data_IF_516981485196
#
_entry.id   IF_516981485196
#
_cell.length_a   1.000
_cell.length_b   1.000
_cell.length_c   1.000
_cell.angle_alpha   90.00
_cell.angle_beta   90.00
_cell.angle_gamma   90.00
#
_symmetry.space_group_name_H-M   'P 1'
#
loop_
_entity.id
_entity.type
_entity.pdbx_description
1 polymer ?
#
# COMPACT_ATOMS: atom_id res chain seq x y z
N UNK A 1 -16.12 -21.02 -32.86
CA UNK A 1 -15.66 -22.23 -33.32
C UNK A 1 -14.64 -22.55 -32.32
N UNK A 2 -14.54 -22.87 -31.09
CA UNK A 2 -12.87 -23.02 -30.64
C UNK A 2 -12.39 -24.30 -31.05
N UNK A 3 -11.11 -23.59 -32.17
CA UNK A 3 -10.02 -24.29 -32.68
C UNK A 3 -9.08 -24.79 -32.09
N UNK A 4 -8.54 -23.70 -31.05
CA UNK A 4 -7.31 -24.35 -30.33
C UNK A 4 -7.99 -24.71 -28.79
N UNK A 5 -6.75 -25.53 -28.80
CA UNK A 5 -7.13 -26.42 -27.33
C UNK A 5 -6.88 -25.94 -26.30
N UNK A 6 -7.31 -25.93 -24.97
CA UNK A 6 -7.30 -24.96 -23.67
C UNK A 6 -6.25 -24.40 -23.00
N UNK A 7 -5.73 -25.59 -22.96
CA UNK A 7 -4.46 -25.62 -22.22
C UNK A 7 -3.08 -24.76 -23.23
N UNK A 8 -2.17 -23.94 -22.28
CA UNK A 8 -0.48 -23.57 -22.85
C UNK A 8 -0.07 -24.71 -23.71
N UNK A 9 0.61 -25.84 -23.28
CA UNK A 9 0.91 -26.97 -23.34
C UNK A 9 0.10 -27.42 -25.06
N UNK A 10 -0.99 -27.79 -24.93
CA UNK A 10 -1.76 -28.16 -26.31
C UNK A 10 -1.54 -26.95 -27.76
N UNK A 11 -1.99 -25.44 -27.15
CA UNK A 11 -1.55 -24.44 -28.07
C UNK A 11 -0.07 -24.25 -28.30
N UNK A 12 0.76 -24.55 -28.05
CA UNK A 12 2.05 -24.46 -27.87
C UNK A 12 2.63 -25.52 -28.85
N UNK A 13 1.88 -26.91 -28.26
CA UNK A 13 2.49 -27.78 -29.39
C UNK A 13 2.14 -27.55 -30.97
N UNK A 14 0.46 -27.31 -30.79
CA UNK A 14 -0.14 -26.74 -32.50
C UNK A 14 0.21 -25.89 -32.95
N UNK A 15 0.75 -24.96 -32.30
CA UNK A 15 1.20 -23.65 -33.18
C UNK A 15 2.98 -24.06 -33.60
N UNK A 16 3.65 -24.91 -32.90
CA UNK A 16 4.80 -25.65 -33.39
C UNK A 16 4.63 -26.54 -34.86
N UNK A 17 4.07 -27.02 -34.06
CA UNK A 17 3.58 -28.50 -35.20
C UNK A 17 3.17 -27.18 -36.67
N UNK A 18 1.95 -26.77 -36.47
CA UNK A 18 1.63 -26.05 -37.72
C UNK A 18 2.86 -24.92 -38.43
N UNK A 19 3.27 -24.39 -37.49
CA UNK A 19 4.28 -23.73 -38.28
C UNK A 19 5.86 -24.23 -38.59
N UNK A 20 6.36 -25.24 -38.18
CA UNK A 20 7.16 -26.58 -38.91
C UNK A 20 6.30 -27.19 -39.91
N UNK A 21 5.09 -27.31 -40.00
CA UNK A 21 4.71 -27.94 -41.06
C UNK A 21 4.34 -27.10 -42.28
N UNK A 22 4.28 -25.59 -41.94
CA UNK A 22 3.85 -24.25 -42.81
C UNK A 22 5.48 -24.45 -43.37
N UNK A 23 6.20 -24.51 -42.72
CA UNK A 23 7.53 -24.35 -43.31
C UNK A 23 8.63 -25.03 -43.82
N UNK A 24 8.05 -26.58 -43.68
CA UNK A 24 8.15 -27.41 -44.59
C UNK A 24 7.37 -27.78 -45.64
N UNK A 25 6.41 -27.15 -46.19
CA UNK A 25 6.06 -27.08 -47.29
C UNK A 25 5.81 -26.11 -47.95
N UNK A 26 6.58 -24.71 -47.47
CA UNK A 26 7.51 -23.70 -48.17
C UNK A 26 8.40 -23.99 -48.64
N UNK A 27 9.63 -24.80 -47.75
CA UNK A 27 10.82 -25.75 -48.01
C UNK A 27 10.50 -26.13 -49.17
N UNK A 28 10.12 -27.24 -49.57
CA UNK A 28 9.54 -27.98 -50.41
C UNK A 28 8.42 -27.55 -51.83
N UNK A 29 8.19 -26.35 -51.87
CA UNK A 29 7.31 -25.81 -52.82
C UNK A 29 8.03 -24.98 -53.77
N UNK A 30 9.43 -24.54 -52.85
CA UNK A 30 10.70 -23.59 -53.42
C UNK A 30 11.69 -24.29 -53.87
N UNK A 31 11.89 -25.92 -53.13
CA UNK A 31 12.88 -26.75 -53.97
C UNK A 31 12.62 -27.54 -55.33
N UNK A 32 11.70 -27.22 -55.99
CA UNK A 32 11.99 -27.71 -57.59
C UNK A 32 12.20 -26.73 -58.36
N UNK A 33 12.06 -25.73 -58.18
CA UNK A 33 13.05 -24.37 -59.00
C UNK A 33 14.53 -23.91 -59.02
N UNK A 34 15.07 -24.79 -58.31
CA UNK A 34 16.34 -24.87 -57.83
C UNK A 34 17.41 -25.94 -58.35
N UNK A 35 16.56 -27.40 -59.05
CA UNK A 35 17.20 -28.27 -59.38
C UNK A 35 17.73 -28.44 -60.93
N UNK A 36 17.72 -27.34 -61.38
CA UNK A 36 18.11 -26.84 -62.70
C UNK A 36 19.71 -26.57 -62.85
N UNK A 37 20.01 -25.81 -61.65
CA UNK A 37 21.57 -25.08 -62.16
C UNK A 37 22.80 -26.54 -61.65
N UNK A 38 23.42 -26.68 -62.88
CA UNK A 38 24.59 -27.66 -62.81
C UNK A 38 25.64 -27.63 -61.72
N UNK A 39 26.42 -28.11 -60.90
CA UNK A 39 27.62 -28.26 -60.27
C UNK A 39 28.02 -27.25 -59.88
N UNK A 40 28.20 -27.78 -58.56
CA UNK A 40 29.02 -26.75 -57.91
C UNK A 40 28.65 -26.35 -55.92
N UNK A 41 28.89 -26.66 -55.09
CA UNK A 41 28.75 -26.38 -53.93
C UNK A 41 28.10 -25.27 -53.39
N UNK A 42 27.05 -24.65 -54.06
CA UNK A 42 26.84 -23.67 -53.77
C UNK A 42 25.26 -23.69 -53.39
N UNK A 43 24.63 -23.48 -52.25
CA UNK A 43 23.44 -23.16 -51.41
C UNK A 43 22.31 -22.78 -52.91
N UNK A 44 22.08 -23.43 -53.10
CA UNK A 44 20.58 -23.32 -53.83
C UNK A 44 19.92 -22.49 -53.25
N UNK A 45 19.41 -21.15 -54.53
CA UNK A 45 18.46 -19.98 -53.77
C UNK A 45 17.05 -20.62 -52.99
N UNK A 46 16.68 -21.60 -53.33
CA UNK A 46 15.94 -22.22 -52.71
C UNK A 46 16.30 -22.63 -51.27
N UNK A 47 17.34 -23.19 -50.99
CA UNK A 47 17.67 -23.69 -49.79
C UNK A 47 17.96 -22.24 -48.85
N UNK A 48 18.60 -21.10 -49.22
CA UNK A 48 18.34 -20.22 -48.84
C UNK A 48 17.14 -19.36 -48.47
N UNK A 49 16.65 -19.07 -49.13
CA UNK A 49 14.93 -18.89 -49.14
C UNK A 49 14.42 -19.74 -47.92
N UNK A 50 14.23 -21.20 -48.11
CA UNK A 50 14.06 -21.46 -46.60
C UNK A 50 14.39 -21.80 -45.69
N UNK A 51 15.53 -21.14 -45.56
CA UNK A 51 16.01 -20.60 -44.71
C UNK A 51 16.31 -19.52 -43.66
N UNK A 52 15.23 -18.63 -44.55
CA UNK A 52 14.82 -17.56 -44.09
C UNK A 52 13.63 -17.65 -43.84
N UNK A 53 12.76 -18.07 -44.71
CA UNK A 53 11.44 -18.40 -44.07
C UNK A 53 11.45 -18.96 -42.49
N UNK A 54 11.82 -19.98 -42.34
CA UNK A 54 12.19 -20.42 -41.08
C UNK A 54 12.55 -20.11 -40.19
N UNK A 55 13.50 -18.94 -40.37
CA UNK A 55 13.64 -18.05 -39.31
C UNK A 55 13.12 -17.35 -39.23
N UNK A 56 11.90 -16.76 -40.31
CA UNK A 56 10.74 -15.49 -39.61
C UNK A 56 10.22 -16.28 -39.14
N UNK A 57 9.55 -17.74 -39.28
CA UNK A 57 8.91 -18.14 -38.44
C UNK A 57 9.13 -18.67 -36.83
N UNK A 58 10.00 -18.86 -36.57
CA UNK A 58 10.79 -18.94 -35.46
C UNK A 58 10.52 -17.46 -34.68
N UNK A 59 11.23 -16.02 -35.37
CA UNK A 59 11.27 -15.79 -34.90
C UNK A 59 10.09 -15.03 -33.98
N UNK A 60 8.59 -14.96 -35.05
CA UNK A 60 6.92 -14.33 -34.94
C UNK A 60 7.00 -15.78 -33.80
N UNK A 61 6.80 -16.48 -33.54
CA UNK A 61 6.55 -17.65 -33.11
C UNK A 61 6.83 -17.20 -31.71
N UNK A 62 8.38 -17.22 -31.69
CA UNK A 62 8.98 -16.75 -30.69
C UNK A 62 8.57 -15.58 -29.70
N UNK A 63 8.31 -14.55 -30.81
CA UNK A 63 7.40 -13.25 -29.99
C UNK A 63 6.24 -13.32 -29.80
N UNK A 64 5.46 -13.94 -30.53
CA UNK A 64 4.05 -14.70 -29.99
C UNK A 64 3.53 -15.43 -28.83
N UNK A 65 4.84 -16.24 -28.73
CA UNK A 65 4.65 -17.12 -27.25
C UNK A 65 5.45 -16.61 -26.43
N UNK A 66 6.06 -15.64 -26.34
CA UNK A 66 6.91 -14.95 -24.96
C UNK A 66 5.71 -13.79 -24.74
N UNK A 67 4.67 -13.15 -25.29
CA UNK A 67 3.93 -12.34 -25.10
C UNK A 67 2.60 -13.37 -24.55
N UNK A 68 2.62 -14.54 -24.61
CA UNK A 68 1.41 -15.20 -23.61
C UNK A 68 1.78 -15.36 -22.39
N UNK A 69 3.04 -16.19 -22.60
CA UNK A 69 3.29 -16.53 -21.09
C UNK A 69 4.14 -15.36 -20.48
N UNK A 70 4.67 -14.09 -20.88
CA UNK A 70 4.70 -13.19 -20.04
C UNK A 70 4.15 -12.41 -19.36
N UNK A 71 2.56 -12.01 -20.10
CA UNK A 71 1.69 -11.35 -20.06
C UNK A 71 1.02 -11.84 -18.73
N UNK A 72 1.04 -13.34 -18.38
CA UNK A 72 -0.17 -13.97 -17.15
C UNK A 72 0.86 -13.26 -15.67
N UNK A 73 2.17 -13.88 -16.37
CA UNK A 73 3.11 -13.74 -14.89
C UNK A 73 3.35 -12.10 -14.23
N UNK A 74 3.48 -11.54 -15.28
CA UNK A 74 3.24 -10.22 -15.02
C UNK A 74 1.46 -9.49 -14.61
N UNK A 75 1.02 -10.05 -14.71
CA UNK A 75 -0.30 -9.88 -14.11
C UNK A 75 -0.36 -10.27 -12.46
N UNK A 76 0.19 -11.73 -12.39
CA UNK A 76 0.33 -12.54 -11.10
C UNK A 76 1.19 -11.35 -10.36
N UNK A 77 2.35 -10.80 -10.75
CA UNK A 77 3.46 -10.34 -10.36
C UNK A 77 2.86 -8.69 -9.70
N UNK A 78 2.04 -8.18 -10.31
CA UNK A 78 1.42 -7.45 -9.86
C UNK A 78 0.19 -7.53 -8.75
N UNK A 79 -0.68 -7.85 -9.12
CA UNK A 79 -1.63 -8.53 -8.42
C UNK A 79 -1.22 -9.69 -6.71
N UNK A 80 0.04 -9.84 -6.93
CA UNK A 80 0.42 -10.26 -5.62
C UNK A 80 1.53 -9.08 -4.97
N UNK A 81 2.30 -7.91 -6.10
CA UNK A 81 2.15 -6.44 -4.88
C UNK A 81 1.13 -6.02 -4.37
N UNK A 82 0.01 -5.64 -5.36
CA UNK A 82 -1.06 -5.15 -4.93
C UNK A 82 -1.64 -5.49 -3.68
N UNK A 83 -1.72 -6.96 -3.52
CA UNK A 83 -2.43 -7.51 -2.45
C UNK A 83 -0.75 -7.53 -1.19
N UNK A 84 -0.05 -7.46 -1.18
CA UNK A 84 0.60 -7.38 -0.55
C UNK A 84 0.47 -5.76 0.47
N UNK A 85 0.18 -4.58 -0.58
CA UNK A 85 -0.31 -3.20 -0.01
C UNK A 85 -1.50 -3.10 0.46
N UNK A 86 -2.73 -3.73 -0.09
CA UNK A 86 -3.69 -4.42 -0.03
C UNK A 86 -4.82 -5.12 -0.10
N UNK A 87 -5.24 -5.81 1.15
CA UNK A 87 -6.00 -7.11 1.41
C UNK A 87 -6.93 -6.89 0.65
N UNK A 88 -7.66 -5.45 -0.01
CA UNK A 88 -9.05 -6.09 -0.68
C UNK A 88 -8.58 -5.96 -2.12
N UNK A 89 -7.43 -5.97 -2.52
CA UNK A 89 -7.31 -5.57 -3.82
C UNK A 89 -8.24 -6.48 -4.83
N UNK A 90 -8.55 -6.02 -5.92
CA UNK A 90 -9.39 -6.44 -6.97
C UNK A 90 -9.02 -8.37 -7.26
N UNK A 91 -9.63 -8.80 -7.14
CA UNK A 91 -9.17 -10.50 -7.70
C UNK A 91 -8.51 -10.65 -9.18
N UNK A 92 -7.99 -11.35 -9.33
CA UNK A 92 -7.30 -11.83 -10.82
C UNK A 92 -8.63 -12.05 -11.57
N UNK A 93 -8.81 -11.41 -12.95
CA UNK A 93 -9.45 -12.04 -14.04
C UNK A 93 -8.95 -13.73 -14.01
N UNK A 94 -10.25 -14.86 -14.09
CA UNK A 94 -9.89 -16.01 -14.35
C UNK A 94 -10.09 -16.20 -16.01
N UNK A 95 -8.85 -16.05 -16.81
CA UNK A 95 -9.49 -16.09 -18.17
C UNK A 95 -7.79 -16.43 -18.84
N UNK A 96 -7.78 -16.93 -19.90
CA UNK A 96 -7.20 -17.27 -21.05
C UNK A 96 -7.10 -18.79 -20.76
N UNK A 97 -5.65 -19.76 -20.70
CA UNK A 97 -5.49 -21.25 -20.67
C UNK A 97 -5.52 -21.77 -19.72
N UNK A 98 -5.89 -22.86 -19.59
CA UNK A 98 -6.79 -23.71 -18.22
C UNK A 98 -5.61 -23.49 -16.70
N UNK A 99 -4.59 -23.80 -17.39
CA UNK A 99 -3.21 -23.66 -16.55
C UNK A 99 -3.27 -21.95 -15.74
N UNK A 100 -3.43 -21.12 -17.14
CA UNK A 100 -3.57 -19.55 -16.04
C UNK A 100 -4.75 -19.80 -14.91
N UNK A 101 -6.18 -20.04 -16.36
CA UNK A 101 -7.18 -20.26 -14.81
C UNK A 101 -7.07 -20.73 -13.51
N UNK A 102 -6.69 -21.95 -13.57
CA UNK A 102 -5.99 -22.88 -12.35
C UNK A 102 -5.32 -21.84 -11.71
N UNK A 103 -4.15 -21.26 -11.74
CA UNK A 103 -3.40 -20.51 -11.07
C UNK A 103 -4.23 -19.43 -10.50
N UNK A 104 -4.88 -18.44 -11.57
CA UNK A 104 -5.46 -17.39 -11.21
C UNK A 104 -6.42 -17.64 -10.26
N UNK A 105 -7.56 -19.12 -10.32
CA UNK A 105 -8.00 -19.39 -9.35
C UNK A 105 -7.49 -19.68 -7.37
N UNK A 106 -6.31 -20.11 -7.32
CA UNK A 106 -5.52 -20.62 -6.66
C UNK A 106 -5.24 -19.47 -5.69
N UNK A 107 -4.71 -18.54 -6.41
CA UNK A 107 -4.76 -17.15 -5.97
C UNK A 107 -5.90 -16.51 -5.61
N UNK A 108 -6.93 -15.82 -6.15
CA UNK A 108 -7.86 -15.35 -5.76
C UNK A 108 -8.43 -16.17 -4.11
N UNK A 109 -8.61 -17.56 -4.24
CA UNK A 109 -8.82 -18.44 -2.89
C UNK A 109 -7.85 -17.99 -1.57
N UNK A 110 -6.46 -17.83 -2.45
CA UNK A 110 -5.60 -17.84 -1.19
C UNK A 110 -6.04 -16.28 -0.47
N UNK A 111 -6.23 -15.39 -1.47
CA UNK A 111 -6.56 -14.02 -1.05
C UNK A 111 -7.96 -14.04 -0.06
N UNK A 112 -8.62 -14.46 -0.67
CA UNK A 112 -9.86 -15.01 -0.01
C UNK A 112 -10.04 -15.04 1.77
N UNK A 113 -8.83 -16.46 1.44
CA UNK A 113 -8.55 -16.57 3.12
C UNK A 113 -7.54 -15.96 3.48
N UNK A 114 -7.13 -15.27 3.39
CA UNK A 114 -6.02 -14.06 4.11
C UNK A 114 -6.98 -13.04 4.56
N UNK A 115 -7.84 -12.47 3.65
CA UNK A 115 -9.33 -11.18 3.99
C UNK A 115 -9.76 -12.01 5.69
N UNK A 116 -10.19 -13.02 5.32
CA UNK A 116 -11.06 -13.79 6.12
C UNK A 116 -10.44 -14.11 7.12
N UNK A 117 -9.05 -13.98 7.34
CA UNK A 117 -8.19 -14.12 8.58
C UNK A 117 -8.02 -12.74 9.12
N UNK A 118 -7.71 -12.08 8.31
CA UNK A 118 -7.78 -10.84 9.28
C UNK A 118 -8.65 -10.31 9.61
N UNK A 119 -10.28 -10.67 8.82
CA UNK A 119 -11.76 -10.25 9.30
C UNK A 119 -11.86 -10.67 10.81
N UNK A 120 -11.50 -12.28 10.85
CA UNK A 120 -12.02 -12.81 12.21
C UNK A 120 -10.70 -12.20 12.92
N UNK A 121 -9.53 -11.98 12.97
CA UNK A 121 -8.68 -11.11 13.69
C UNK A 121 -9.05 -9.82 14.78
N UNK A 122 -9.82 -9.18 13.60
CA UNK A 122 -10.38 -7.80 13.73
C UNK A 122 -11.32 -8.20 14.30
N UNK A 123 -12.67 -9.16 14.07
CA UNK A 123 -13.55 -9.79 14.96
C UNK A 123 -13.00 -9.73 16.50
N UNK A 124 -12.08 -10.68 16.69
CA UNK A 124 -11.20 -10.69 17.85
C UNK A 124 -11.17 -9.93 19.01
N UNK A 125 -10.16 -9.05 18.12
CA UNK A 125 -9.64 -7.98 18.84
C UNK A 125 -10.76 -6.69 19.17
N UNK A 126 -11.88 -6.54 18.22
CA UNK A 126 -12.99 -6.00 18.70
C UNK A 126 -13.78 -6.55 20.17
N UNK A 127 -13.69 -7.75 20.01
CA UNK A 127 -14.76 -8.39 21.26
C UNK A 127 -13.72 -8.17 22.48
N UNK A 128 -12.29 -8.16 22.04
CA UNK A 128 -11.86 -7.79 23.90
C UNK A 128 -11.62 -6.81 24.22
N UNK A 129 -11.78 -5.92 23.00
CA UNK A 129 -11.66 -4.03 23.37
C UNK A 129 -13.10 -4.01 24.40
N UNK A 130 -14.27 -4.76 23.91
CA UNK A 130 -15.44 -5.03 24.46
C UNK A 130 -15.33 -4.89 25.59
N UNK A 131 -15.07 -6.34 25.31
CA UNK A 131 -15.18 -6.83 27.24
C UNK A 131 -13.68 -5.98 28.18
N UNK A 132 -13.10 -5.95 27.82
CA UNK A 132 -12.06 -5.10 28.32
C UNK A 132 -13.19 -3.51 29.14
N UNK A 133 -13.85 -2.88 28.51
CA UNK A 133 -14.15 -1.74 28.56
C UNK A 133 -15.54 -2.15 30.24
N UNK A 134 -15.85 -3.71 29.94
CA UNK A 134 -16.74 -3.47 31.16
C UNK A 134 -15.87 -3.12 32.59
N UNK A 135 -14.61 -4.52 32.99
CA UNK A 135 -14.06 -4.53 34.08
C UNK A 135 -13.39 -3.06 34.21
N UNK A 136 -12.63 -2.05 33.21
CA UNK A 136 -12.44 -1.16 33.49
C UNK A 136 -13.36 -0.17 34.08
N UNK A 137 -14.40 0.30 33.49
CA UNK A 137 -15.19 0.82 33.64
C UNK A 137 -16.19 0.45 35.38
N UNK A 138 -16.26 -0.47 35.56
CA UNK A 138 -16.53 -1.18 36.91
C UNK A 138 -15.32 -0.98 37.89
N UNK A 139 -14.00 -0.83 37.48
CA UNK A 139 -13.00 -0.37 38.63
C UNK A 139 -13.11 1.19 38.60
N UNK A 140 -13.19 1.75 38.05
CA UNK A 140 -13.42 3.00 37.58
C UNK A 140 -14.44 4.05 39.13
N UNK A 141 -15.27 2.57 38.50
CA UNK A 141 -16.72 3.08 39.55
C UNK A 141 -16.36 3.30 41.28
N UNK A 142 -15.69 1.71 40.95
CA UNK A 142 -15.33 1.82 42.53
C UNK A 142 -14.55 2.04 43.34
N UNK A 143 -13.43 2.89 42.54
CA UNK A 143 -12.60 3.76 42.66
C UNK A 143 -13.19 5.36 43.67
N UNK A 144 -14.08 5.66 42.23
CA UNK A 144 -14.65 6.90 42.48
C UNK A 144 -15.64 6.48 43.95
N UNK A 145 -15.99 5.33 44.79
CA UNK A 145 -16.65 5.31 45.78
C UNK A 145 -15.64 5.22 47.00
N UNK A 146 -14.65 5.01 46.86
CA UNK A 146 -13.25 4.41 47.64
C UNK A 146 -12.86 6.12 48.74
N UNK A 147 -13.04 5.52 49.87
CA UNK A 147 -12.73 6.67 51.12
C UNK A 147 -11.14 6.55 50.96
N UNK A 148 -10.22 7.07 50.01
CA UNK A 148 -9.08 7.12 49.87
C UNK A 148 -9.15 8.75 49.55
N UNK A 149 -7.43 9.26 49.64
CA UNK A 149 -7.08 10.74 49.38
C UNK A 149 -7.41 11.26 47.91
N UNK A 150 -7.91 12.76 47.78
CA UNK A 150 -7.95 13.15 46.10
C UNK A 150 -6.69 12.87 45.29
N UNK A 151 -5.32 12.75 45.85
CA UNK A 151 -4.80 12.95 44.72
C UNK A 151 -4.54 11.25 44.38
N UNK A 152 -4.52 10.26 45.64
CA UNK A 152 -4.78 8.67 45.01
C UNK A 152 -5.59 8.54 44.33
N UNK A 153 -7.11 8.70 43.94
CA UNK A 153 -8.18 8.54 43.48
C UNK A 153 -8.06 8.74 42.00
N UNK A 154 -7.30 10.69 41.85
CA UNK A 154 -7.23 10.83 40.53
C UNK A 154 -6.24 9.88 39.54
N UNK A 155 -4.87 9.95 40.70
CA UNK A 155 -4.24 8.81 39.60
C UNK A 155 -4.80 7.64 39.11
N UNK A 156 -5.20 7.31 40.08
CA UNK A 156 -6.10 5.88 39.62
C UNK A 156 -7.19 5.92 38.28
N UNK A 157 -7.75 7.16 38.47
CA UNK A 157 -8.74 7.08 37.19
C UNK A 157 -7.67 7.38 36.06
N UNK A 158 -6.68 8.61 36.35
CA UNK A 158 -6.12 8.61 35.06
C UNK A 158 -5.41 7.67 34.28
N UNK A 159 -5.16 6.89 35.19
CA UNK A 159 -4.53 5.60 34.80
C UNK A 159 -5.38 4.64 34.06
N UNK A 160 -6.70 4.35 34.67
CA UNK A 160 -7.97 3.45 33.74
C UNK A 160 -8.41 4.56 32.39
N UNK A 161 -8.40 5.79 32.30
CA UNK A 161 -8.55 6.11 31.23
C UNK A 161 -7.45 6.22 30.24
N UNK A 162 -6.24 6.07 30.86
CA UNK A 162 -5.19 5.52 29.37
C UNK A 162 -5.18 4.18 29.53
N UNK A 163 -5.73 3.29 30.41
CA UNK A 163 -6.10 1.96 29.73
C UNK A 163 -7.39 1.74 28.55
N UNK A 164 -8.11 2.42 28.66
CA UNK A 164 -9.72 2.69 28.05
C UNK A 164 -9.12 2.87 26.35
N UNK A 165 -7.89 4.36 26.46
CA UNK A 165 -7.58 4.67 25.53
C UNK A 165 -6.44 3.88 24.98
N UNK A 166 -5.69 3.46 25.36
CA UNK A 166 -5.35 2.24 24.72
C UNK A 166 -5.37 0.65 24.25
N UNK A 167 -6.84 0.44 24.72
CA UNK A 167 -7.95 -1.04 23.95
C UNK A 167 -8.10 -0.22 22.57
N UNK A 168 -9.28 1.32 22.88
CA UNK A 168 -9.33 1.82 21.75
C UNK A 168 -8.69 1.99 20.67
N UNK A 169 -7.40 2.40 20.83
CA UNK A 169 -6.34 3.01 19.60
C UNK A 169 -5.39 1.83 19.13
N UNK A 170 -5.63 0.56 19.81
CA UNK A 170 -5.19 -0.28 19.34
C UNK A 170 -6.29 -1.02 18.53
N UNK A 171 -7.32 -1.60 18.88
CA UNK A 171 -8.69 -1.68 18.27
C UNK A 171 -8.44 -0.93 16.99
N UNK A 172 -8.49 0.31 16.90
CA UNK A 172 -9.19 1.13 16.08
C UNK A 172 -7.60 1.35 14.88
N UNK A 173 -6.27 1.13 15.23
CA UNK A 173 -5.21 0.61 14.57
C UNK A 173 -5.48 -0.61 13.60
N UNK A 174 -5.50 -1.61 14.12
CA UNK A 174 -6.36 -3.06 13.26
C UNK A 174 -6.80 -2.52 12.88
N UNK A 175 -7.80 -2.74 12.52
CA UNK A 175 -9.18 -1.75 12.15
C UNK A 175 -8.59 -1.14 10.83
N UNK A 176 -7.86 -0.07 11.10
CA UNK A 176 -7.31 1.07 9.64
C UNK A 176 -6.49 -0.13 8.53
N UNK A 177 -5.75 -1.18 9.14
CA UNK A 177 -4.74 -1.89 8.50
C UNK A 177 -6.20 -3.08 7.04
N UNK A 178 -7.20 -3.01 7.70
CA UNK A 178 -8.59 -3.69 7.04
C UNK A 178 -9.64 -3.05 6.15
N UNK A 179 -9.61 -1.28 6.77
CA UNK A 179 -10.64 -0.72 5.97
C UNK A 179 -10.57 -0.72 4.80
N UNK A 180 -12.27 -1.04 3.86
CA UNK A 180 -12.30 -0.95 2.68
C UNK A 180 -12.60 0.36 2.22
N UNK A 181 -12.02 1.25 2.51
CA UNK A 181 -12.43 2.88 2.11
C UNK A 181 -11.93 2.97 0.42
N UNK A 182 -13.14 3.65 0.01
CA UNK A 182 -12.71 3.49 -1.12
C UNK A 182 -11.79 4.77 -1.72
N UNK A 183 -10.81 4.49 -2.46
CA UNK A 183 -10.05 5.15 -3.03
C UNK A 183 -10.91 6.89 -3.73
N UNK A 184 -10.87 7.91 -3.74
CA UNK A 184 -11.85 9.16 -4.18
C UNK A 184 -10.46 10.42 -4.49
N UNK A 185 -10.86 11.54 -5.06
CA UNK A 185 -10.27 12.83 -4.89
C UNK A 185 -10.32 13.54 -3.72
N UNK A 186 -9.70 13.62 -2.85
CA UNK A 186 -9.79 14.35 -1.75
C UNK A 186 -9.02 15.77 -2.14
N UNK A 187 -9.37 16.92 -1.62
CA UNK A 187 -8.70 18.19 -1.51
C UNK A 187 -7.64 18.35 -0.37
N UNK A 188 -6.61 17.72 -0.25
CA UNK A 188 -5.72 17.84 0.90
C UNK A 188 -5.06 18.77 1.45
N UNK A 189 -5.70 20.40 1.01
CA UNK A 189 -5.60 21.54 1.45
C UNK A 189 -6.69 21.78 2.32
N UNK A 190 -8.11 21.47 2.32
CA UNK A 190 -8.98 21.94 2.67
C UNK A 190 -9.15 20.93 4.26
N UNK A 191 -8.61 19.89 3.60
CA UNK A 191 -8.36 18.50 4.85
C UNK A 191 -7.42 19.08 6.31
N UNK A 192 -6.18 19.63 5.58
CA UNK A 192 -4.87 20.18 6.49
C UNK A 192 -5.72 21.52 7.35
N UNK A 193 -5.89 22.02 6.35
CA UNK A 193 -6.99 23.27 7.47
C UNK A 193 -8.15 23.02 8.28
N UNK A 194 -8.51 21.94 7.85
CA UNK A 194 -10.07 21.71 8.66
C UNK A 194 -9.16 21.16 9.97
N UNK A 195 -7.99 20.62 10.05
CA UNK A 195 -7.57 19.60 10.63
C UNK A 195 -6.88 20.21 11.93
N UNK A 196 -5.73 21.74 11.34
CA UNK A 196 -5.19 22.82 11.97
C UNK A 196 -6.57 23.54 12.98
N UNK A 197 -7.42 23.63 12.19
CA UNK A 197 -9.03 24.32 12.62
C UNK A 197 -9.42 24.01 13.90
N UNK A 198 -9.51 22.10 13.90
CA UNK A 198 -10.01 21.18 14.87
C UNK A 198 -8.95 21.86 16.09
N UNK A 199 -7.93 21.32 15.53
CA UNK A 199 -6.57 21.66 16.72
C UNK A 199 -7.03 23.16 17.61
N UNK A 200 -7.15 24.01 16.91
CA UNK A 200 -7.15 25.74 17.42
C UNK A 200 -8.28 25.38 18.53
N UNK A 201 -9.55 25.36 18.21
CA UNK A 201 -10.62 24.97 18.47
C UNK A 201 -10.80 24.23 19.78
N UNK A 202 -9.54 22.73 20.08
CA UNK A 202 -9.15 22.17 21.26
C UNK A 202 -8.44 23.30 22.02
N UNK A 203 -7.94 24.38 21.66
CA UNK A 203 -7.20 25.13 22.45
C UNK A 203 -5.45 25.45 22.43
N UNK A 204 -5.31 24.78 21.16
CA UNK A 204 -4.02 24.06 20.59
C UNK A 204 -3.50 25.43 19.58
N UNK A 205 -2.22 25.50 19.52
CA UNK A 205 -1.29 26.63 18.81
C UNK A 205 -1.11 25.72 17.42
N UNK A 206 -2.32 25.16 15.79
CA UNK A 206 -1.81 24.73 15.10
C UNK A 206 -1.75 26.09 13.73
N UNK A 207 -0.91 25.92 12.76
CA UNK A 207 -0.88 26.69 11.63
C UNK A 207 -0.95 26.23 10.38
N UNK A 208 -1.87 26.26 9.18
CA UNK A 208 -1.28 25.66 7.84
C UNK A 208 -1.37 26.61 6.95
N UNK A 209 0.05 26.73 6.18
CA UNK A 209 0.25 27.38 5.44
C UNK A 209 0.47 26.97 4.02
N UNK A 210 -0.54 27.27 2.95
CA UNK A 210 -0.52 26.61 1.37
C UNK A 210 -1.74 27.62 0.62
N UNK A 211 -1.27 28.14 -0.44
CA UNK A 211 -1.96 28.79 -1.13
C UNK A 211 -2.47 27.78 -2.57
N UNK A 212 -3.48 27.43 -2.75
CA UNK A 212 -3.86 26.61 -3.72
C UNK A 212 -4.78 25.73 -3.66
N UNK A 213 -4.92 24.87 -4.31
CA UNK A 213 -5.63 23.25 -4.34
C UNK A 213 -4.84 22.50 -4.42
N UNK A 214 -4.85 21.41 -3.43
CA UNK A 214 -4.51 20.54 -3.28
C UNK A 214 -4.98 18.93 -3.85
N UNK A 215 -5.11 18.71 -4.15
CA UNK A 215 -6.32 17.23 -4.76
C UNK A 215 -5.06 16.18 -5.09
N UNK A 216 -5.55 15.06 -4.07
CA UNK A 216 -4.85 13.70 -3.84
C UNK A 216 -5.80 12.70 -4.26
N UNK A 217 -5.25 11.72 -5.29
CA UNK A 217 -6.29 10.49 -4.98
C UNK A 217 -6.08 9.46 -4.01
N UNK A 218 -7.08 9.69 -3.23
CA UNK A 218 -6.88 8.60 -1.77
C UNK A 218 -7.97 8.51 -0.87
N UNK A 219 -7.55 7.78 -0.08
CA UNK A 219 -8.80 7.56 0.83
C UNK A 219 -8.84 8.61 2.24
N UNK A 220 -10.22 8.99 2.13
CA UNK A 220 -10.15 10.74 3.02
C UNK A 220 -10.37 10.09 4.45
N UNK A 221 -10.56 9.39 4.62
CA UNK A 221 -11.00 8.47 6.56
C UNK A 221 -9.44 8.77 7.00
N UNK A 222 -8.63 7.65 5.98
CA UNK A 222 -7.61 7.26 6.71
C UNK A 222 -6.80 8.28 6.20
N UNK A 223 -6.52 9.36 5.28
CA UNK A 223 -5.58 11.01 5.17
C UNK A 223 -5.82 11.52 6.21
N UNK A 224 -7.32 12.11 6.29
CA UNK A 224 -7.88 12.68 7.43
C UNK A 224 -7.10 11.88 9.18
N UNK A 225 -6.88 10.81 9.35
CA UNK A 225 -6.21 10.06 10.50
C UNK A 225 -4.56 10.42 10.35
N UNK A 226 -4.32 9.95 9.32
CA UNK A 226 -2.89 10.25 9.16
C UNK A 226 -2.02 11.23 9.60
N UNK A 227 -3.03 13.00 8.82
CA UNK A 227 -2.53 14.33 9.18
C UNK A 227 -2.74 14.56 10.59
N UNK A 228 -3.97 13.71 11.31
CA UNK A 228 -4.18 14.15 12.41
C UNK A 228 -3.52 13.63 13.31
N UNK A 229 -3.29 12.44 13.30
CA UNK A 229 -1.70 11.80 14.39
C UNK A 229 -0.53 12.39 14.18
N UNK A 230 -0.47 13.12 12.89
CA UNK A 230 0.83 13.90 13.13
C UNK A 230 1.11 15.31 13.35
N UNK A 231 0.10 15.91 13.43
CA UNK A 231 -0.71 17.50 14.08
C UNK A 231 -0.88 17.34 15.28
N UNK A 232 -1.24 16.10 16.46
CA UNK A 232 -1.78 16.14 17.49
C UNK A 232 -0.52 15.47 18.35
N UNK A 233 0.50 14.69 17.33
CA UNK A 233 2.02 14.58 18.06
C UNK A 233 2.54 15.98 18.25
N UNK A 234 2.62 17.03 16.97
CA UNK A 234 3.16 18.03 17.38
C UNK A 234 2.92 19.12 18.21
N UNK A 235 1.72 19.07 18.26
CA UNK A 235 1.03 19.91 19.58
C UNK A 235 1.02 19.31 20.82
N UNK A 236 1.20 18.15 21.11
CA UNK A 236 1.46 17.53 22.25
C UNK A 236 2.31 17.47 22.90
N UNK A 237 3.54 17.27 22.15
CA UNK A 237 5.01 17.21 22.09
C UNK A 237 5.80 18.99 22.50
N UNK A 238 5.60 19.42 21.15
CA UNK A 238 5.77 20.54 20.71
C UNK A 238 5.60 21.95 21.35
N UNK A 239 4.10 21.75 21.61
CA UNK A 239 3.07 22.54 21.97
C UNK A 239 2.46 23.38 20.64
N UNK A 240 2.76 23.38 19.90
CA UNK A 240 2.62 24.21 18.41
C UNK A 240 2.69 22.99 17.35
N UNK A 241 1.99 23.02 15.98
CA UNK A 241 1.89 22.52 15.30
C UNK A 241 1.57 23.60 13.62
N UNK A 242 2.94 23.71 12.92
CA UNK A 242 3.62 24.28 11.69
C UNK A 242 3.32 23.26 10.29
N UNK A 243 1.93 23.37 9.66
CA UNK A 243 2.31 22.64 8.46
C UNK A 243 2.11 23.16 7.13
N UNK A 244 2.99 22.44 6.67
CA UNK A 244 3.04 22.85 5.19
C UNK A 244 3.18 22.09 4.27
N UNK A 245 2.50 22.91 2.97
CA UNK A 245 2.68 21.90 1.84
C UNK A 245 3.07 22.31 0.59
N UNK A 246 3.93 21.79 -0.13
CA UNK A 246 4.70 21.61 -1.63
C UNK A 246 4.08 20.66 -2.33
N UNK A 247 3.96 21.21 -3.77
CA UNK A 247 3.97 20.29 -4.78
C UNK A 247 5.37 20.17 -5.73
N UNK A 248 5.77 19.27 -6.24
CA UNK A 248 6.93 18.97 -6.62
C UNK A 248 6.24 18.08 -7.80
N UNK A 249 6.87 17.91 -9.19
CA UNK A 249 6.57 17.27 -10.21
C UNK A 249 6.23 16.07 -10.36
N UNK A 250 6.89 15.27 -9.33
CA UNK A 250 6.19 13.87 -8.94
C UNK A 250 5.92 13.44 -7.83
N UNK A 251 6.25 14.45 -6.48
CA UNK A 251 5.85 14.82 -5.28
C UNK A 251 5.02 15.40 -4.75
N UNK A 252 3.91 15.18 -3.90
CA UNK A 252 3.19 15.67 -2.66
C UNK A 252 3.93 15.67 -1.68
N UNK A 253 4.33 16.93 -1.12
CA UNK A 253 4.93 16.59 -0.07
C UNK A 253 4.26 17.38 1.27
N UNK A 254 3.94 16.88 2.64
CA UNK A 254 3.32 17.64 3.59
C UNK A 254 4.50 17.86 4.83
N UNK A 255 4.74 19.25 5.38
CA UNK A 255 5.98 19.03 6.54
C UNK A 255 4.87 19.49 7.50
N UNK A 256 5.01 18.83 8.54
CA UNK A 256 4.33 19.03 10.30
C UNK A 256 5.64 19.31 11.14
N UNK A 257 5.60 20.89 11.35
CA UNK A 257 6.86 21.37 12.28
C UNK A 257 6.35 21.44 13.95
N UNK A 258 7.45 21.17 15.07
CA UNK A 258 6.92 21.64 15.88
C UNK A 258 8.40 21.95 16.96
N UNK A 259 7.85 22.83 17.84
CA UNK A 259 9.38 23.29 18.99
C UNK A 259 9.52 21.90 20.00
N UNK A 260 9.52 20.82 19.96
CA UNK A 260 9.69 20.08 21.07
C UNK A 260 11.23 19.88 21.24
N UNK A 261 11.22 18.73 21.93
CA UNK A 261 12.50 18.36 22.49
C UNK A 261 13.50 17.71 21.27
N UNK A 262 12.54 17.23 20.10
CA UNK A 262 13.21 16.28 18.91
C UNK A 262 13.14 14.82 19.47
N UNK A 263 13.83 14.09 18.58
CA UNK A 263 13.97 12.60 19.13
C UNK A 263 15.63 12.41 18.90
N UNK A 264 16.24 11.61 19.91
CA UNK A 264 17.45 10.86 19.79
C UNK A 264 17.97 9.99 18.41
N UNK A 265 18.85 10.14 17.56
CA UNK A 265 19.00 9.73 16.41
C UNK A 265 18.81 8.53 16.66
N UNK A 266 19.35 7.80 17.64
CA UNK A 266 18.94 6.30 17.55
C UNK A 266 17.61 5.46 17.61
N UNK A 267 16.74 6.72 17.79
CA UNK A 267 15.35 6.23 18.24
C UNK A 267 14.53 6.63 17.14
N UNK A 268 15.00 7.16 15.86
CA UNK A 268 14.20 7.87 14.67
C UNK A 268 13.86 7.08 14.10
N UNK A 269 14.29 5.59 13.60
CA UNK A 269 13.64 4.49 13.58
C UNK A 269 12.21 3.73 14.36
N UNK A 270 12.85 3.64 15.49
CA UNK A 270 11.45 3.05 16.36
C UNK A 270 10.57 3.68 17.08
N UNK A 271 10.73 4.79 16.86
CA UNK A 271 9.25 5.83 16.91
C UNK A 271 8.37 5.43 16.39
N UNK A 272 8.48 4.92 14.79
CA UNK A 272 7.37 4.38 13.92
C UNK A 272 6.73 3.15 13.76
N UNK A 273 7.92 2.16 15.55
CA UNK A 273 7.18 0.52 15.61
C UNK A 273 5.93 0.52 16.78
N UNK A 274 4.76 0.41 16.75
CA UNK A 274 3.74 0.49 17.39
C UNK A 274 3.70 0.11 18.86
N UNK A 275 3.38 0.84 19.72
CA UNK A 275 3.56 0.86 21.21
C UNK A 275 4.87 1.69 21.46
N UNK A 276 5.26 2.04 20.85
CA UNK A 276 6.91 2.51 20.94
C UNK A 276 7.20 4.07 21.63
N UNK A 277 7.57 4.23 22.77
CA UNK A 277 7.93 5.37 23.57
C UNK A 277 8.70 5.76 24.01
N UNK A 278 9.68 7.39 23.76
CA UNK A 278 10.94 7.35 24.67
C UNK A 278 10.79 7.78 25.81
N UNK A 279 11.47 7.25 26.43
CA UNK A 279 11.93 7.00 27.90
C UNK A 279 11.21 8.83 28.78
N UNK A 280 11.59 9.40 28.20
CA UNK A 280 12.01 11.16 28.34
C UNK A 280 10.06 11.43 28.79
N UNK A 281 9.68 11.12 27.79
CA UNK A 281 7.92 11.29 27.64
C UNK A 281 7.24 10.37 28.11
N UNK A 282 7.78 9.74 29.23
CA UNK A 282 6.59 9.04 30.33
C UNK A 282 6.03 9.78 31.05
N UNK A 283 6.27 11.42 31.21
CA UNK A 283 5.52 12.47 31.95
C UNK A 283 4.14 12.22 31.71
N UNK A 284 3.47 12.14 32.66
CA UNK A 284 2.14 11.66 32.81
C UNK A 284 0.76 12.68 31.71
N UNK A 285 1.59 14.20 31.94
CA UNK A 285 1.00 14.95 31.27
C UNK A 285 0.85 14.85 29.49
N UNK A 286 1.63 13.94 29.07
CA UNK A 286 1.73 13.97 27.62
C UNK A 286 1.34 12.41 26.96
N UNK A 287 -0.05 11.73 27.79
CA UNK A 287 -0.40 10.99 27.28
C UNK A 287 -0.53 10.27 25.92
N UNK A 288 0.42 9.45 25.32
CA UNK A 288 -0.48 8.60 24.16
C UNK A 288 0.51 7.53 24.39
N UNK A 289 -0.22 6.63 23.44
CA UNK A 289 -0.26 5.27 23.46
C UNK A 289 0.90 4.81 22.69
N UNK A 290 1.95 5.40 21.49
CA UNK A 290 2.77 5.25 20.43
C UNK A 290 1.76 4.30 19.44
N UNK A 291 0.74 4.86 19.00
CA UNK A 291 0.70 4.01 17.88
C UNK A 291 0.41 5.68 16.74
N UNK A 292 0.24 6.91 17.42
CA UNK A 292 0.16 7.56 15.97
C UNK A 292 1.16 7.72 15.18
N UNK A 293 2.19 7.80 14.94
CA UNK A 293 3.26 7.53 14.12
C UNK A 293 3.71 6.28 13.33
N UNK A 294 3.36 5.13 13.34
CA UNK A 294 3.13 4.26 13.40
C UNK A 294 2.00 4.17 12.44
N UNK A 295 0.65 4.57 12.85
CA UNK A 295 -0.62 4.83 12.23
C UNK A 295 -0.04 5.68 11.03
N UNK A 296 0.31 6.62 11.02
CA UNK A 296 0.34 7.47 10.27
C UNK A 296 1.52 6.64 8.80
N UNK A 297 2.58 6.45 9.44
CA UNK A 297 3.64 5.53 7.93
C UNK A 297 2.40 4.60 7.55
N UNK A 298 1.75 3.68 8.30
CA UNK A 298 1.21 2.69 7.94
C UNK A 298 0.28 3.11 6.43
N UNK A 299 -0.27 4.46 6.97
CA UNK A 299 -1.14 5.09 6.06
C UNK A 299 -0.82 5.46 4.90
N UNK A 300 0.34 6.13 4.98
CA UNK A 300 0.67 6.41 3.87
C UNK A 300 2.23 5.91 2.84
N UNK A 301 2.52 4.62 3.41
CA UNK A 301 2.55 3.53 2.56
C UNK A 301 1.76 2.83 1.86
N UNK A 302 0.41 2.73 2.29
CA UNK A 302 -0.79 2.49 1.52
C UNK A 302 -0.98 3.42 0.65
N UNK A 303 -1.00 4.42 0.20
CA UNK A 303 -1.10 5.71 -0.34
C UNK A 303 0.33 5.34 -1.26
N UNK A 304 1.28 4.66 -1.57
CA UNK A 304 2.39 4.40 -2.02
C UNK A 304 3.45 5.80 -1.76
N UNK A 305 3.59 6.43 -0.96
CA UNK A 305 4.03 7.30 0.04
C UNK A 305 4.98 6.66 1.67
N UNK A 306 5.82 7.44 1.87
CA UNK A 306 6.11 7.79 3.24
C UNK A 306 6.19 8.81 4.35
N UNK A 307 6.22 8.13 5.09
CA UNK A 307 6.65 9.10 6.58
C UNK A 307 7.84 9.38 6.73
N UNK A 308 8.70 10.56 7.08
CA UNK A 308 10.20 9.79 7.38
C UNK A 308 9.90 11.37 9.12
N UNK A 309 10.62 11.33 10.04
CA UNK A 309 10.95 11.92 10.67
C UNK A 309 12.53 12.45 10.87
N UNK A 310 12.52 13.95 11.37
CA UNK A 310 13.83 15.06 11.42
C UNK A 310 13.89 15.81 12.33
N UNK A 311 15.29 15.60 13.37
CA UNK A 311 15.27 16.95 13.83
C UNK A 311 15.53 18.29 13.44
N UNK A 312 15.36 19.48 13.56
CA UNK A 312 14.83 20.67 13.11
C UNK A 312 16.40 20.67 13.75
N UNK A 313 17.13 22.06 12.80
CA UNK A 313 18.46 22.90 13.92
C UNK A 313 18.23 23.96 14.45
N UNK A 314 17.28 24.32 14.47
CA UNK A 314 16.35 25.32 15.85
C UNK A 314 16.16 24.55 16.69
N UNK A 315 15.64 23.68 17.26
CA UNK A 315 15.22 22.72 17.91
C UNK A 315 13.68 22.19 17.30
N UNK A 316 13.14 21.63 17.83
CA UNK A 316 12.17 20.50 17.83
C UNK A 316 12.05 19.09 16.38
N UNK A 317 10.89 18.93 16.05
CA UNK A 317 10.79 18.11 15.37
C UNK A 317 10.12 18.09 14.08
N UNK A 318 10.40 17.48 13.06
CA UNK A 318 10.42 17.76 11.53
C UNK A 318 9.01 16.26 11.25
N UNK A 319 8.37 16.21 10.87
CA UNK A 319 7.35 15.04 10.24
C UNK A 319 7.27 15.23 8.71
N UNK A 320 8.27 14.51 7.60
CA UNK A 320 7.70 15.02 6.13
C UNK A 320 6.70 13.26 5.94
N UNK A 321 5.81 13.85 5.35
CA UNK A 321 5.05 12.80 4.34
C UNK A 321 4.85 13.26 2.61
N UNK A 322 5.44 12.07 2.30
CA UNK A 322 5.62 12.05 1.15
C UNK A 322 4.84 11.34 0.41
N UNK A 323 3.68 11.76 -0.40
CA UNK A 323 2.74 11.06 -1.59
C UNK A 323 3.26 11.21 -2.94
N UNK A 324 3.17 10.17 -3.56
CA UNK A 324 3.44 10.56 -5.33
C UNK A 324 2.28 11.37 -5.50
N UNK A 325 2.92 12.14 -6.66
CA UNK A 325 1.76 12.48 -7.49
C UNK A 325 0.90 12.09 -8.37
N UNK A 326 0.18 11.74 -8.64
CA UNK A 326 -0.84 10.82 -10.43
C UNK A 326 -1.05 11.98 -10.89
N UNK A 327 -0.52 11.97 -12.22
CA UNK A 327 -0.80 12.36 -13.05
C UNK A 327 -2.30 12.56 -13.33
N UNK A 328 -2.65 14.36 -13.26
CA UNK A 328 -3.63 14.29 -13.05
C UNK A 328 -3.77 13.82 -15.20
N UNK A 329 -4.01 13.66 -15.62
CA UNK A 329 -4.41 13.51 -17.43
C UNK A 329 -5.84 14.40 -17.62
N UNK A 330 -4.98 16.19 -17.08
CA UNK A 330 -6.60 17.08 -17.30
C UNK A 330 -6.90 17.10 -19.47
N UNK A 331 -7.82 16.29 -19.63
CA UNK A 331 -8.51 16.40 -20.40
C UNK A 331 -9.47 18.01 -20.42
#
# INVERSE_FOLDING_TARGET
MKLLPDSIRSRTVVTLVVGLTASHLASTAISPFGAWSMGGGALSAGSIASTFVMAAAIVVFSWWASGWITAPLSAFARAAERLGLDVNAPPLVEDGPEEVRVAAHAFNQMQTRIRSFVDDRLRMLAAIAHDLRGPITRVRLRVEQMAIDDATQRKIIADLDEMAQMVESSLAFARDEATTESSQPVDLAALLATICDDAIDAGHRAEFAFAGRLVFQGRPIALKRLFANLVDNAVRYGGRAEVRASIDKHKLQVRIEDEGPGIPEREMENVFKPFFRIERSRNKRTGGIGLGLATARTIARAHGGDVVVANRPEGGLRAIVTLPRQAHDGT
#
